data_IF_405055881604
#
_entry.id   IF_405055881604
#
_cell.length_a   1.000
_cell.length_b   1.000
_cell.length_c   1.000
_cell.angle_alpha   90.00
_cell.angle_beta   90.00
_cell.angle_gamma   90.00
#
_symmetry.space_group_name_H-M   'P 1'
#
loop_
_entity.id
_entity.type
_entity.pdbx_description
1 polymer ?
#
# COMPACT_ATOMS: atom_id res chain seq x y z
N UNK A 1 -7.31 -0.41 -25.52
CA UNK A 1 -6.48 -1.96 -25.40
C UNK A 1 -5.26 -1.30 -24.07
N UNK A 2 -5.10 0.25 -24.33
CA UNK A 2 -3.86 0.65 -23.43
C UNK A 2 -4.83 1.06 -22.00
N UNK A 3 -5.42 1.58 -21.98
CA UNK A 3 -6.62 1.53 -20.80
C UNK A 3 -6.38 0.23 -20.17
N UNK A 4 -7.11 -1.08 -20.66
CA UNK A 4 -6.86 -2.35 -20.33
C UNK A 4 -5.81 -2.56 -19.77
N UNK A 5 -4.48 -2.76 -20.40
CA UNK A 5 -3.27 -2.79 -20.61
C UNK A 5 -2.76 -2.12 -18.88
N UNK A 6 -3.18 -0.63 -19.20
CA UNK A 6 -2.67 0.17 -17.49
C UNK A 6 -3.49 -0.18 -16.73
N UNK A 7 -4.75 -0.37 -16.10
CA UNK A 7 -5.79 -1.44 -14.95
C UNK A 7 -5.35 -2.38 -14.84
N UNK A 8 -4.48 -3.12 -16.05
CA UNK A 8 -4.07 -4.79 -15.89
C UNK A 8 -2.75 -4.50 -14.69
N UNK A 9 -1.91 -3.95 -15.26
CA UNK A 9 -0.63 -3.24 -14.68
C UNK A 9 -0.61 -3.37 -13.69
N UNK A 10 -1.39 -1.74 -13.32
CA UNK A 10 -1.91 -1.38 -11.63
C UNK A 10 -2.26 -2.31 -10.55
N UNK A 11 -3.30 -2.79 -11.03
CA UNK A 11 -3.99 -3.87 -9.73
C UNK A 11 -2.77 -5.17 -9.78
N UNK A 12 -2.04 -5.41 -10.91
CA UNK A 12 -0.93 -6.52 -10.85
C UNK A 12 -0.04 -5.76 -9.91
N UNK A 13 0.71 -4.53 -10.11
CA UNK A 13 1.62 -4.69 -9.39
C UNK A 13 1.27 -4.64 -8.23
N UNK A 14 0.03 -3.58 -7.79
CA UNK A 14 -0.35 -3.44 -6.44
C UNK A 14 -0.30 -4.58 -5.86
N UNK A 15 -1.21 -5.97 -6.54
CA UNK A 15 -1.12 -7.36 -5.53
C UNK A 15 0.22 -7.90 -5.33
N UNK A 16 1.14 -8.01 -6.50
CA UNK A 16 2.24 -8.26 -6.18
C UNK A 16 2.96 -7.20 -4.56
N UNK A 17 3.01 -6.16 -4.74
CA UNK A 17 3.48 -5.25 -3.94
C UNK A 17 2.91 -5.49 -2.57
N UNK A 18 1.88 -6.05 -2.34
CA UNK A 18 1.03 -6.26 -1.37
C UNK A 18 1.70 -6.96 -0.94
N UNK A 19 1.60 -8.18 -1.63
CA UNK A 19 1.94 -9.73 -1.35
C UNK A 19 3.25 -9.48 -0.15
N UNK A 20 4.51 -8.84 -1.59
CA UNK A 20 5.89 -9.28 -1.19
C UNK A 20 5.92 -8.14 -0.07
N UNK A 21 5.32 -7.08 0.49
CA UNK A 21 5.81 -6.26 1.38
C UNK A 21 5.05 -6.95 3.09
N UNK A 22 3.63 -7.04 3.06
CA UNK A 22 2.60 -8.23 4.32
C UNK A 22 3.54 -9.06 3.84
N UNK A 23 4.02 -10.04 3.33
CA UNK A 23 5.24 -11.49 4.45
C UNK A 23 6.60 -10.97 4.23
N UNK A 24 7.39 -9.97 3.86
CA UNK A 24 8.38 -9.71 4.62
C UNK A 24 7.90 -8.30 6.07
N UNK A 25 6.96 -8.04 5.99
CA UNK A 25 6.63 -7.15 6.99
C UNK A 25 6.43 -8.31 8.19
N UNK A 26 5.61 -9.11 7.93
CA UNK A 26 5.10 -10.03 8.83
C UNK A 26 6.46 -10.96 9.16
N UNK A 27 7.21 -11.62 7.99
CA UNK A 27 8.78 -12.09 8.74
C UNK A 27 9.65 -11.51 9.56
N UNK A 28 9.49 -10.15 9.05
CA UNK A 28 10.37 -9.00 10.04
C UNK A 28 9.59 -9.22 11.08
N UNK A 29 8.80 -8.80 11.22
CA UNK A 29 8.17 -8.39 12.93
C UNK A 29 8.34 -9.96 13.66
N UNK A 30 8.14 -11.21 13.08
CA UNK A 30 8.46 -12.33 14.06
C UNK A 30 9.67 -12.20 14.50
N UNK A 31 10.90 -12.32 13.36
CA UNK A 31 12.10 -12.73 13.51
C UNK A 31 12.74 -11.72 14.13
N UNK A 32 12.44 -10.38 14.55
CA UNK A 32 13.20 -8.97 14.95
C UNK A 32 12.46 -8.65 16.62
N UNK A 33 10.89 -9.05 16.57
CA UNK A 33 9.95 -9.05 17.67
C UNK A 33 8.80 -10.09 17.87
N UNK A 34 10.02 -10.45 18.73
CA UNK A 34 8.53 -11.79 19.31
C UNK A 34 7.69 -11.55 20.11
N UNK A 35 7.41 -10.30 20.47
CA UNK A 35 6.43 -10.10 21.61
C UNK A 35 5.28 -8.94 20.68
N UNK A 36 5.71 -8.57 19.70
CA UNK A 36 4.65 -7.49 19.16
C UNK A 36 3.98 -8.28 17.57
N UNK A 37 2.95 -8.90 18.15
CA UNK A 37 1.82 -8.78 17.18
C UNK A 37 0.81 -7.88 16.39
N UNK A 38 1.07 -7.37 15.57
CA UNK A 38 0.39 -6.54 15.30
C UNK A 38 -0.67 -7.15 13.78
N UNK A 39 -1.73 -6.34 14.37
CA UNK A 39 -3.08 -7.34 13.33
C UNK A 39 -3.22 -6.98 12.21
N UNK A 40 -3.25 -8.37 11.67
CA UNK A 40 -2.98 -8.67 10.05
C UNK A 40 -3.93 -7.73 9.58
N UNK A 41 -4.75 -7.16 9.74
CA UNK A 41 -5.48 -6.12 9.35
C UNK A 41 -5.44 -4.96 8.79
N UNK A 42 -4.14 -4.56 9.57
CA UNK A 42 -3.74 -3.31 9.78
C UNK A 42 -2.34 -3.37 9.25
N UNK A 43 -1.27 -4.88 9.24
CA UNK A 43 -0.68 -5.02 8.19
C UNK A 43 -0.66 -5.34 6.39
N UNK A 44 -2.09 -5.90 6.72
CA UNK A 44 -2.33 -6.06 5.13
C UNK A 44 -2.99 -4.30 4.54
N UNK A 45 -3.69 -3.58 5.37
CA UNK A 45 -3.99 -2.64 4.94
C UNK A 45 -2.49 -1.73 4.84
N UNK A 46 -1.65 -1.49 5.48
CA UNK A 46 -0.41 -0.81 4.98
C UNK A 46 0.50 -1.24 3.83
N UNK A 47 0.18 -2.38 3.37
CA UNK A 47 1.42 -2.99 2.57
C UNK A 47 0.21 -2.98 1.29
N UNK A 48 -1.20 -3.00 1.30
CA UNK A 48 -1.51 -2.62 0.19
C UNK A 48 -2.03 -1.05 -0.26
N UNK A 49 -1.94 0.10 0.93
CA UNK A 49 -1.73 1.29 0.32
C UNK A 49 -0.32 1.56 -0.15
N UNK A 50 0.50 0.98 0.85
CA UNK A 50 2.16 1.36 -0.41
C UNK A 50 2.33 0.70 -1.52
N UNK A 51 1.90 -1.05 -1.64
CA UNK A 51 1.68 -1.01 -3.44
C UNK A 51 0.87 -0.77 -4.10
N UNK A 52 -0.37 0.43 -3.39
CA UNK A 52 -1.39 1.07 -4.68
C UNK A 52 -0.50 2.76 -4.50
N UNK A 53 0.41 2.98 -3.65
CA UNK A 53 1.09 4.01 -3.89
C UNK A 53 2.14 4.17 -5.15
N UNK A 54 2.51 2.77 -4.61
CA UNK A 54 3.98 2.65 -5.95
C UNK A 54 3.52 2.04 -6.75
N UNK A 55 2.42 1.21 -7.52
CA UNK A 55 1.61 1.21 -8.45
C UNK A 55 0.86 2.42 -9.22
N UNK A 56 0.37 3.11 -8.33
CA UNK A 56 0.08 4.54 -9.25
C UNK A 56 1.22 5.31 -9.56
N UNK A 57 1.95 4.90 -8.58
CA UNK A 57 3.47 6.59 -8.68
C UNK A 57 4.20 5.91 -10.46
N UNK A 58 4.18 4.57 -10.43
CA UNK A 58 5.25 3.99 -11.80
C UNK A 58 4.14 4.00 -12.89
N UNK A 59 2.67 4.06 -12.84
CA UNK A 59 1.68 4.06 -13.93
C UNK A 59 2.06 5.96 -14.29
N UNK A 60 1.79 6.73 -13.03
CA UNK A 60 2.13 8.19 -13.33
C UNK A 60 3.88 8.24 -14.28
N UNK A 61 5.06 7.66 -13.73
CA UNK A 61 6.40 7.68 -14.03
C UNK A 61 5.97 7.36 -15.38
N UNK A 62 5.50 6.54 -16.14
CA UNK A 62 4.92 5.96 -17.37
C UNK A 62 4.81 6.54 -18.47
N UNK A 63 4.26 7.83 -17.92
CA UNK A 63 3.30 8.98 -18.72
C UNK A 63 4.12 10.18 -18.73
N UNK A 64 5.15 10.09 -18.60
CA UNK A 64 5.99 10.82 -18.01
C UNK A 64 5.58 12.11 -17.38
N UNK A 65 4.65 11.85 -16.72
CA UNK A 65 4.37 13.19 -15.62
C UNK A 65 4.64 13.45 -14.12
N UNK A 66 5.52 14.04 -13.91
CA UNK A 66 6.04 13.87 -12.70
C UNK A 66 5.99 14.51 -11.51
N UNK A 67 5.11 15.95 -11.75
CA UNK A 67 4.34 16.67 -10.99
C UNK A 67 3.10 15.94 -10.55
N UNK A 68 2.03 15.43 -11.39
CA UNK A 68 1.03 14.08 -11.61
C UNK A 68 1.42 13.25 -10.04
N UNK A 69 2.77 12.65 -10.78
CA UNK A 69 3.07 11.37 -10.11
C UNK A 69 3.57 12.34 -8.66
N UNK A 70 4.20 13.04 -8.28
CA UNK A 70 4.28 13.40 -6.74
C UNK A 70 2.83 13.70 -5.84
N UNK A 71 2.06 14.02 -6.67
CA UNK A 71 0.76 14.86 -6.20
C UNK A 71 0.11 13.24 -6.04
N UNK A 72 0.13 12.33 -6.55
CA UNK A 72 -0.62 10.95 -6.09
C UNK A 72 0.08 10.24 -5.59
N UNK A 73 1.30 10.05 -5.53
CA UNK A 73 1.90 9.83 -3.95
C UNK A 73 1.81 10.30 -2.87
N UNK A 74 1.57 11.48 -3.00
CA UNK A 74 1.39 12.58 -1.57
C UNK A 74 0.00 12.38 -1.00
N UNK A 75 -0.91 12.33 -1.99
CA UNK A 75 -2.30 12.12 -1.99
C UNK A 75 -2.80 10.32 -1.68
N UNK A 76 -2.11 9.65 -1.85
CA UNK A 76 -2.28 8.02 -1.23
C UNK A 76 -1.70 8.11 0.05
N UNK A 77 -0.84 8.38 0.21
CA UNK A 77 0.10 8.16 1.79
C UNK A 77 -0.67 9.15 2.83
N UNK A 78 -1.10 10.62 2.39
CA UNK A 78 -2.25 11.01 2.95
C UNK A 78 -3.64 9.75 3.27
N UNK A 79 -4.06 9.52 2.33
CA UNK A 79 -5.32 8.32 2.54
C UNK A 79 -5.08 7.27 3.77
N UNK A 80 -3.70 6.97 3.46
CA UNK A 80 -3.31 5.79 4.36
C UNK A 80 -3.59 6.14 6.20
N UNK A 81 -3.73 7.64 6.17
CA UNK A 81 -4.30 8.14 7.76
C UNK A 81 -5.01 7.59 8.08
N UNK A 82 -6.09 7.04 7.30
CA UNK A 82 -7.30 6.49 7.44
C UNK A 82 -7.09 5.12 8.24
N UNK A 83 -6.08 4.64 8.35
CA UNK A 83 -5.67 2.94 8.54
C UNK A 83 -5.81 3.59 10.33
N UNK A 84 -4.76 4.49 10.93
CA UNK A 84 -4.97 4.81 12.83
C UNK A 84 -6.25 4.99 13.24
N UNK A 85 -6.66 5.66 12.20
CA UNK A 85 -8.00 6.07 12.87
C UNK A 85 -9.46 4.91 12.89
N UNK A 86 -9.40 4.31 11.59
CA UNK A 86 -10.19 3.25 12.06
C UNK A 86 -9.92 1.94 12.61
N UNK A 87 -8.47 1.80 13.22
CA UNK A 87 -7.79 1.06 14.42
C UNK A 87 -8.62 1.75 15.67
N UNK A 88 -8.39 2.80 15.71
CA UNK A 88 -8.98 3.84 17.08
C UNK A 88 -10.37 3.34 17.21
N UNK A 89 -10.70 3.49 16.24
CA UNK A 89 -12.59 3.44 16.44
C UNK A 89 -12.84 1.50 16.43
N UNK A 90 -11.90 0.94 15.94
CA UNK A 90 -12.37 -0.54 16.88
C UNK A 90 -12.26 -0.92 17.72
N UNK A 91 -11.00 -0.34 18.13
CA UNK A 91 -10.30 -0.55 19.40
C UNK A 91 -11.48 0.31 20.92
N UNK A 92 -12.18 1.34 20.36
CA UNK A 92 -13.28 1.76 21.01
C UNK A 92 -15.06 1.07 21.03
N UNK A 93 -15.40 0.08 20.98
CA UNK A 93 -15.87 -0.51 20.32
C UNK A 93 -15.86 -2.41 21.39
#
# INVERSE_FOLDING_TARGET
MDFIIFGFMDNFILILGMYFSYTSVEYYLEKYFDNIHADKLVLACVSAGLGNTFSDGIGFLVTGNFTWMTLTIVGCLIGMIIIPVMQKIKAKR
#
